data_IF_574113204219
#
_entry.id   IF_574113204219
#
_cell.length_a   1.000
_cell.length_b   1.000
_cell.length_c   1.000
_cell.angle_alpha   90.00
_cell.angle_beta   90.00
_cell.angle_gamma   90.00
#
_symmetry.space_group_name_H-M   'P 1'
#
loop_
_entity.id
_entity.type
_entity.pdbx_description
1 polymer ?
#
# COMPACT_ATOMS: atom_id res chain seq x y z
N UNK A 1 -12.26 -12.88 5.96
CA UNK A 1 -12.77 -12.16 5.23
C UNK A 1 -12.89 -11.92 3.85
N UNK A 2 -14.52 -11.79 3.34
CA UNK A 2 -14.28 -12.15 1.68
C UNK A 2 -14.71 -10.77 1.40
N UNK A 3 -13.83 -10.29 0.55
CA UNK A 3 -13.75 -9.01 -0.21
C UNK A 3 -14.36 -9.46 -1.80
N UNK A 4 -15.18 -8.65 -1.81
CA UNK A 4 -16.25 -9.24 -2.80
C UNK A 4 -15.41 -8.97 -3.97
N UNK A 5 -15.41 -10.42 -5.17
CA UNK A 5 -14.62 -10.65 -5.82
C UNK A 5 -14.92 -9.49 -7.38
N UNK A 6 -15.37 -8.39 -7.24
CA UNK A 6 -15.52 -7.48 -8.39
C UNK A 6 -15.55 -6.03 -8.45
N UNK A 7 -16.05 -5.76 -7.53
CA UNK A 7 -16.30 -3.80 -7.74
C UNK A 7 -14.74 -3.14 -6.85
N UNK A 8 -14.48 -3.59 -6.10
CA UNK A 8 -13.34 -3.23 -4.88
C UNK A 8 -11.83 -3.59 -5.98
N UNK A 9 -11.93 -5.20 -6.40
CA UNK A 9 -10.62 -4.92 -7.54
C UNK A 9 -10.75 -4.13 -8.86
N UNK A 10 -11.55 -3.83 -9.32
CA UNK A 10 -12.32 -2.82 -10.49
C UNK A 10 -11.40 -1.30 -9.74
N UNK A 11 -12.30 -0.93 -8.76
CA UNK A 11 -12.07 0.22 -8.31
C UNK A 11 -10.55 0.47 -8.24
N UNK A 12 -9.83 -0.38 -7.64
CA UNK A 12 -8.48 -0.48 -7.50
C UNK A 12 -7.71 -0.35 -8.55
N UNK A 13 -7.80 -1.38 -9.44
CA UNK A 13 -7.07 -1.19 -10.61
C UNK A 13 -7.82 0.06 -11.05
N UNK A 14 -8.47 0.90 -11.30
CA UNK A 14 -9.82 2.20 -11.91
C UNK A 14 -8.53 3.10 -10.95
N UNK A 15 -7.84 3.08 -10.11
CA UNK A 15 -7.36 3.92 -9.29
C UNK A 15 -5.89 4.47 -10.03
N UNK A 16 -5.58 3.32 -10.23
CA UNK A 16 -4.12 3.48 -10.85
C UNK A 16 -4.32 3.34 -12.86
N UNK A 17 -5.20 3.40 -13.05
CA UNK A 17 -5.64 4.14 -14.45
C UNK A 17 -4.82 2.66 -15.11
N UNK A 18 -5.75 1.65 -14.82
CA UNK A 18 -5.51 0.07 -15.28
C UNK A 18 -6.85 -0.23 -15.50
N UNK A 19 -7.00 -0.77 -16.80
CA UNK A 19 -8.53 -1.13 -17.43
C UNK A 19 -8.86 -2.54 -16.69
N UNK A 20 -10.23 -2.28 -16.01
CA UNK A 20 -10.45 -3.50 -14.78
C UNK A 20 -11.29 -4.34 -16.22
N UNK A 21 -11.66 -4.14 -17.01
CA UNK A 21 -12.64 -5.33 -18.03
C UNK A 21 -11.90 -6.58 -18.32
N UNK A 22 -10.64 -6.93 -18.48
CA UNK A 22 -9.60 -7.74 -18.48
C UNK A 22 -9.82 -8.62 -17.14
N UNK A 23 -9.53 -7.90 -16.44
CA UNK A 23 -9.61 -8.50 -15.34
C UNK A 23 -10.72 -9.18 -14.46
N UNK A 24 -11.89 -8.44 -14.53
CA UNK A 24 -13.15 -8.62 -14.20
C UNK A 24 -14.17 -9.66 -15.10
N UNK A 25 -13.60 -9.83 -16.62
CA UNK A 25 -13.48 -11.03 -17.60
C UNK A 25 -12.69 -12.04 -17.35
N UNK A 26 -12.09 -12.20 -16.47
CA UNK A 26 -11.14 -13.09 -16.21
C UNK A 26 -11.34 -13.93 -14.59
N UNK A 27 -12.67 -13.33 -14.06
CA UNK A 27 -12.73 -13.72 -12.66
C UNK A 27 -12.01 -13.55 -11.66
N UNK A 28 -11.31 -12.50 -11.56
CA UNK A 28 -10.15 -12.04 -11.15
C UNK A 28 -10.43 -11.13 -9.72
N UNK A 29 -10.70 -12.27 -8.43
CA UNK A 29 -10.52 -11.19 -7.37
C UNK A 29 -9.31 -10.39 -6.93
N UNK A 30 -9.69 -9.96 -6.20
CA UNK A 30 -8.72 -9.17 -5.18
C UNK A 30 -7.42 -9.92 -4.61
N UNK A 31 -8.03 -10.95 -4.63
CA UNK A 31 -7.07 -12.58 -3.73
C UNK A 31 -6.49 -12.77 -4.79
N UNK A 32 -6.99 -13.18 -5.72
CA UNK A 32 -5.99 -13.97 -7.00
C UNK A 32 -5.21 -12.45 -7.87
N UNK A 33 -5.84 -11.28 -7.87
CA UNK A 33 -4.75 -10.46 -8.38
C UNK A 33 -3.52 -10.02 -7.51
N UNK A 34 -3.10 -10.47 -5.89
CA UNK A 34 -2.32 -10.54 -5.14
C UNK A 34 -1.35 -11.63 -5.45
N UNK A 35 -1.76 -12.54 -6.44
CA UNK A 35 -1.25 -14.02 -6.67
C UNK A 35 -0.71 -13.51 -7.99
N UNK A 36 -0.98 -12.93 -8.61
CA UNK A 36 -0.44 -12.65 -10.39
C UNK A 36 0.92 -12.57 -10.50
N UNK A 37 1.43 -13.20 -11.61
CA UNK A 37 2.55 -12.94 -11.44
C UNK A 37 3.20 -12.43 -13.16
N UNK A 38 4.57 -11.82 -13.20
CA UNK A 38 4.46 -11.13 -14.19
C UNK A 38 4.34 -11.34 -15.45
N UNK A 39 4.53 -12.74 -15.86
CA UNK A 39 4.67 -13.69 -16.84
C UNK A 39 2.60 -13.56 -16.99
N UNK A 40 1.60 -13.96 -16.39
CA UNK A 40 0.72 -14.14 -16.43
C UNK A 40 0.13 -12.39 -16.43
N UNK A 41 0.48 -11.46 -16.18
CA UNK A 41 -0.25 -10.24 -16.52
C UNK A 41 0.46 -9.61 -18.14
N UNK A 42 1.51 -9.93 -18.28
CA UNK A 42 2.30 -9.76 -19.47
C UNK A 42 1.46 -10.86 -20.96
N UNK A 43 1.43 -11.69 -20.48
CA UNK A 43 0.78 -13.00 -21.84
C UNK A 43 -0.65 -12.76 -21.57
N UNK A 44 -1.40 -13.21 -20.16
CA UNK A 44 -3.07 -13.36 -20.27
C UNK A 44 -4.03 -11.89 -20.13
N UNK A 45 -3.10 -10.82 -19.92
CA UNK A 45 -3.32 -9.61 -19.66
C UNK A 45 -3.09 -8.65 -20.62
N UNK A 46 -2.11 -8.63 -21.51
CA UNK A 46 -1.36 -7.53 -22.37
C UNK A 46 -0.80 -6.40 -21.96
N UNK A 47 -0.64 -6.46 -20.44
CA UNK A 47 0.15 -5.42 -19.98
C UNK A 47 1.81 -5.09 -20.32
N UNK A 48 1.67 -3.71 -20.70
CA UNK A 48 3.54 -3.63 -21.08
C UNK A 48 4.02 -3.41 -19.59
N UNK A 49 5.28 -2.91 -19.65
CA UNK A 49 6.12 -2.86 -18.07
C UNK A 49 5.71 -1.68 -17.26
N UNK A 50 4.70 -0.51 -17.81
CA UNK A 50 4.15 0.27 -17.29
C UNK A 50 3.17 0.02 -16.33
N UNK A 51 1.76 -0.83 -17.01
CA UNK A 51 1.01 -1.52 -16.35
C UNK A 51 1.55 -2.58 -15.28
N UNK A 52 2.26 -2.89 -15.52
CA UNK A 52 2.99 -4.61 -14.45
C UNK A 52 3.68 -3.93 -13.24
N UNK A 53 3.99 -2.32 -13.21
CA UNK A 53 4.77 -1.82 -12.42
C UNK A 53 3.43 -1.52 -11.34
N UNK A 54 2.55 -0.86 -12.07
CA UNK A 54 1.44 -0.55 -11.55
C UNK A 54 0.92 -1.36 -10.43
N UNK A 55 0.09 -2.91 -11.42
CA UNK A 55 0.09 -3.89 -10.72
C UNK A 55 0.69 -4.54 -9.39
N UNK A 56 2.08 -4.14 -9.59
CA UNK A 56 3.46 -4.46 -8.42
C UNK A 56 2.78 -3.90 -7.09
N UNK A 57 2.86 -2.40 -7.68
CA UNK A 57 2.29 -1.37 -6.81
C UNK A 57 0.92 -1.69 -5.52
N UNK A 58 0.12 -2.02 -6.58
CA UNK A 58 -1.31 -2.26 -6.23
C UNK A 58 -0.82 -3.18 -4.85
N UNK A 59 -0.18 -4.82 -5.19
CA UNK A 59 0.08 -5.50 -4.31
C UNK A 59 1.09 -5.09 -3.20
N UNK A 60 2.02 -4.77 -3.55
CA UNK A 60 2.72 -3.73 -2.70
C UNK A 60 2.06 -2.99 -1.26
N UNK A 61 0.89 -2.17 -1.84
CA UNK A 61 0.02 -1.76 -1.35
C UNK A 61 -0.99 -2.32 -0.62
N UNK A 62 -1.55 -3.30 -0.76
CA UNK A 62 -2.59 -4.26 -0.22
C UNK A 62 -1.66 -5.28 0.80
N UNK A 63 -0.24 -5.50 0.80
CA UNK A 63 0.42 -6.08 1.72
C UNK A 63 0.38 -5.73 2.85
N UNK A 64 1.23 -4.28 2.51
CA UNK A 64 1.30 -3.05 3.79
C UNK A 64 0.08 -2.69 4.30
N UNK A 65 -1.20 -2.43 3.56
CA UNK A 65 -2.17 -2.44 4.44
C UNK A 65 -2.52 -3.62 5.02
N UNK A 66 -3.20 -4.30 4.78
CA UNK A 66 -3.06 -5.88 5.51
C UNK A 66 -2.16 -6.27 6.71
N UNK A 67 -0.39 -5.41 7.04
CA UNK A 67 -0.32 -5.78 7.81
C UNK A 67 -0.20 -4.30 9.08
N UNK A 68 -0.48 -3.21 8.68
CA UNK A 68 -1.09 -2.34 9.42
C UNK A 68 -2.34 -2.40 9.95
N UNK A 69 -3.27 -3.19 9.31
CA UNK A 69 -4.56 -3.42 9.52
C UNK A 69 -4.21 -4.77 10.83
N UNK A 70 -3.60 -5.53 10.98
CA UNK A 70 -2.94 -6.88 11.97
C UNK A 70 -2.56 -6.21 13.06
N UNK A 71 -1.91 -4.89 13.28
CA UNK A 71 -1.05 -4.28 13.72
C UNK A 71 -2.10 -4.50 15.46
N UNK A 72 -2.98 -3.88 15.20
CA UNK A 72 -4.05 -4.17 16.34
C UNK A 72 -4.52 -5.54 16.38
N UNK A 73 -4.76 -6.30 17.28
CA UNK A 73 -5.26 -8.02 17.30
C UNK A 73 -6.41 -7.84 17.28
N UNK A 74 -7.46 -7.02 17.19
CA UNK A 74 -8.72 -6.68 16.20
C UNK A 74 -8.60 -6.31 14.87
N UNK A 75 -8.98 -7.30 13.51
CA UNK A 75 -9.16 -6.84 12.77
C UNK A 75 -10.42 -6.15 12.31
N UNK A 76 -9.93 -4.60 11.70
CA UNK A 76 -10.87 -3.30 11.52
C UNK A 76 -11.96 -3.46 10.30
N UNK A 77 -11.97 -4.98 9.87
CA UNK A 77 -13.20 -4.72 8.63
C UNK A 77 -12.57 -4.29 7.53
N UNK A 78 -11.38 -4.06 7.28
CA UNK A 78 -10.75 -3.46 6.07
C UNK A 78 -10.89 -1.74 6.08
N UNK A 79 -10.29 -1.46 7.08
CA UNK A 79 -10.31 -0.25 7.49
C UNK A 79 -8.42 0.46 8.63
N UNK A 80 -8.04 1.19 8.08
CA UNK A 80 -7.09 1.42 9.65
C UNK A 80 -6.98 2.48 10.30
N UNK A 81 -6.69 2.46 11.47
CA UNK A 81 -6.53 3.99 12.01
C UNK A 81 -5.18 4.41 11.82
N UNK A 82 -5.17 5.60 12.15
CA UNK A 82 -3.95 6.28 12.47
C UNK A 82 -3.11 5.47 13.25
N UNK A 83 -3.29 5.12 14.81
CA UNK A 83 -2.14 4.46 15.39
C UNK A 83 -2.05 3.44 14.95
N UNK A 84 -2.78 2.42 14.16
CA UNK A 84 -1.96 1.18 13.27
C UNK A 84 -0.87 1.63 12.18
N UNK A 85 -1.14 2.93 11.78
CA UNK A 85 0.14 3.18 10.98
C UNK A 85 1.27 3.66 11.50
N UNK A 86 1.24 4.60 13.10
CA UNK A 86 2.06 4.26 13.44
C UNK A 86 3.12 3.42 13.89
N UNK A 87 2.28 2.94 14.81
CA UNK A 87 2.94 1.33 15.43
C UNK A 87 3.60 0.07 14.11
N UNK A 88 2.73 0.24 13.16
CA UNK A 88 3.46 -0.29 11.80
C UNK A 88 5.09 0.43 11.59
N UNK A 89 4.59 1.31 11.39
CA UNK A 89 5.96 2.62 11.12
C UNK A 89 7.23 2.24 12.03
N UNK A 90 7.21 2.06 13.35
CA UNK A 90 7.50 2.26 14.38
C UNK A 90 8.40 0.53 14.57
N UNK A 91 7.20 -0.43 14.46
CA UNK A 91 7.64 -1.80 14.20
C UNK A 91 8.53 -2.17 13.15
N UNK A 92 8.10 -1.90 11.59
CA UNK A 92 8.68 -3.09 10.30
C UNK A 92 9.43 -1.68 10.30
N UNK A 93 9.51 -0.61 9.92
CA UNK A 93 10.80 0.44 9.51
C UNK A 93 11.30 1.21 10.64
N UNK A 94 11.47 1.02 11.98
CA UNK A 94 12.34 1.40 12.88
C UNK A 94 12.26 2.89 13.08
N UNK A 95 11.60 3.15 12.46
CA UNK A 95 11.21 4.61 12.95
C UNK A 95 10.89 5.17 14.48
N UNK A 96 11.46 6.47 14.68
CA UNK A 96 11.06 7.30 15.80
C UNK A 96 9.68 7.66 16.06
N UNK A 97 9.02 7.35 17.26
CA UNK A 97 7.57 7.60 17.27
C UNK A 97 7.18 9.03 17.01
N UNK A 98 8.01 10.17 17.51
CA UNK A 98 7.52 11.40 16.15
C UNK A 98 7.24 11.33 14.87
N UNK A 99 8.57 10.78 14.39
CA UNK A 99 8.60 10.95 12.71
C UNK A 99 7.61 10.36 12.08
N UNK A 100 6.95 8.65 13.29
CA UNK A 100 5.76 8.06 12.32
C UNK A 100 4.52 8.51 12.48
N UNK A 101 4.27 9.72 13.76
CA UNK A 101 3.49 10.24 14.02
C UNK A 101 3.07 11.47 13.05
N UNK A 102 3.94 12.07 12.25
CA UNK A 102 4.29 13.39 11.47
C UNK A 102 4.42 12.18 10.00
N UNK A 103 4.59 11.33 9.84
CA UNK A 103 4.11 10.78 8.59
C UNK A 103 3.31 9.91 8.64
N UNK A 104 2.11 9.52 9.52
CA UNK A 104 1.26 9.59 10.00
C UNK A 104 -0.24 10.20 9.65
N UNK A 105 -0.12 11.22 10.02
CA UNK A 105 -0.67 12.83 10.39
C UNK A 105 -0.73 13.39 8.78
N UNK A 106 0.60 13.17 7.91
CA UNK A 106 0.69 13.47 6.47
C UNK A 106 -0.09 12.82 5.67
N UNK A 107 -0.41 11.46 5.55
CA UNK A 107 -0.72 10.42 4.71
C UNK A 107 -2.22 10.47 4.94
N UNK A 108 -2.38 10.22 6.81
CA UNK A 108 -4.21 10.98 7.09
C UNK A 108 -4.86 12.00 6.23
N UNK A 109 -3.83 12.71 6.09
CA UNK A 109 -4.36 14.16 5.37
C UNK A 109 -4.26 14.04 4.02
N UNK A 110 -3.28 13.53 3.31
CA UNK A 110 -3.62 13.15 2.26
C UNK A 110 -4.50 12.27 1.16
N UNK A 111 -5.05 11.57 2.30
CA UNK A 111 -6.42 10.49 2.26
C UNK A 111 -7.42 11.11 2.03
N UNK A 112 -7.64 12.40 2.73
CA UNK A 112 -8.77 13.10 3.33
C UNK A 112 -9.40 12.61 4.51
N UNK A 113 -9.03 11.38 5.45
CA UNK A 113 -9.90 11.94 6.26
C UNK A 113 -9.09 12.07 7.10
N UNK A 114 -10.28 12.25 8.17
CA UNK A 114 -10.25 13.10 9.52
C UNK A 114 -9.23 12.20 10.98
N UNK A 115 -8.83 13.12 11.64
CA UNK A 115 -7.63 12.19 12.15
C UNK A 115 -8.21 11.19 13.14
N UNK A 116 -9.41 11.26 13.67
CA UNK A 116 -10.15 10.22 14.12
C UNK A 116 -10.71 9.33 13.59
N UNK A 117 -11.13 9.28 12.21
CA UNK A 117 -11.71 8.54 11.15
C UNK A 117 -10.67 6.85 10.95
N UNK A 118 -10.99 6.01 10.43
CA UNK A 118 -10.04 4.98 10.33
C UNK A 118 -10.76 5.09 8.87
N UNK A 119 -8.97 4.90 7.82
CA UNK A 119 -8.92 5.01 6.43
C UNK A 119 -9.23 3.62 5.88
N UNK A 120 -10.05 3.89 4.63
CA UNK A 120 -10.50 2.88 4.05
C UNK A 120 -9.08 2.13 3.06
N UNK A 121 -8.96 0.88 2.40
CA UNK A 121 -8.16 0.39 1.44
C UNK A 121 -8.06 1.36 0.15
N UNK A 122 -9.06 1.94 -0.23
CA UNK A 122 -9.27 2.54 -1.91
C UNK A 122 -8.49 4.02 -1.47
N UNK A 123 -8.87 4.40 0.42
CA UNK A 123 -8.26 6.19 0.27
C UNK A 123 -6.46 5.52 0.52
N UNK A 124 -6.25 4.39 1.15
CA UNK A 124 -5.14 4.30 1.20
C UNK A 124 -3.67 3.91 0.08
N UNK A 125 -5.08 3.03 -0.72
CA UNK A 125 -3.59 2.79 -2.56
C UNK A 125 -3.78 3.89 -3.22
N UNK A 126 -4.36 5.09 -3.14
CA UNK A 126 -4.46 6.19 -3.90
C UNK A 126 -3.19 7.11 -3.50
N UNK A 127 -2.42 6.47 -1.93
CA UNK A 127 -1.66 7.59 -1.53
C UNK A 127 -0.19 6.55 -1.13
N UNK A 128 -0.81 5.63 -1.54
CA UNK A 128 0.46 4.60 -1.62
C UNK A 128 1.61 5.08 -1.92
N UNK A 129 1.69 5.43 -3.14
CA UNK A 129 3.01 5.90 -4.12
C UNK A 129 3.99 7.11 -2.82
N UNK A 130 2.88 7.90 -2.88
CA UNK A 130 3.70 8.67 -1.88
C UNK A 130 4.34 8.53 -0.33
N UNK A 131 3.66 7.43 0.10
CA UNK A 131 3.94 6.66 1.17
C UNK A 131 5.34 6.18 1.18
N UNK A 132 5.23 5.22 -0.14
CA UNK A 132 6.31 4.54 -0.26
C UNK A 132 7.49 5.23 -0.83
N UNK A 133 7.30 6.71 -1.81
CA UNK A 133 8.63 7.62 -1.75
C UNK A 133 9.02 8.14 -0.48
N UNK A 134 7.89 8.29 0.38
CA UNK A 134 9.20 8.89 1.49
C UNK A 134 9.94 7.71 2.72
N UNK A 135 9.14 6.62 2.32
CA UNK A 135 9.83 5.60 3.36
C UNK A 135 11.49 5.47 2.66
N UNK A 136 11.14 5.31 1.44
CA UNK A 136 12.71 4.87 0.51
C UNK A 136 13.50 6.13 0.57
N UNK A 137 13.21 7.93 0.72
CA UNK A 137 13.65 8.90 0.83
C UNK A 137 14.29 8.76 2.47
N UNK A 138 13.39 8.21 3.41
CA UNK A 138 13.80 7.83 5.09
C UNK A 138 14.90 6.88 5.51
N UNK A 139 14.78 6.08 4.81
CA UNK A 139 15.62 4.90 4.63
C UNK A 139 17.24 5.29 3.85
N UNK A 140 16.92 5.65 2.42
CA UNK A 140 17.85 5.97 1.87
C UNK A 140 19.27 7.05 2.62
N UNK A 141 18.21 8.07 3.44
CA UNK A 141 19.15 8.90 4.52
C UNK A 141 19.96 8.04 5.82
N UNK A 142 18.90 7.27 5.91
CA UNK A 142 19.95 6.68 7.33
C UNK A 142 21.18 5.50 6.94
N UNK A 143 20.65 5.17 5.48
CA UNK A 143 22.12 4.32 4.96
C UNK A 143 23.32 5.17 4.93
N UNK A 144 23.20 6.40 4.60
CA UNK A 144 24.45 7.61 4.28
C UNK A 144 24.90 7.82 5.61
N UNK A 145 23.89 8.45 6.59
CA UNK A 145 24.58 8.30 7.98
C UNK A 145 25.28 7.50 8.37
N UNK A 146 24.92 5.97 8.54
CA UNK A 146 25.82 5.10 8.60
C UNK A 146 27.38 4.38 7.98
N UNK A 147 27.07 5.41 6.47
CA UNK A 147 28.24 4.97 5.69
C UNK A 147 29.61 6.26 6.13
N UNK A 148 28.48 7.45 6.59
CA UNK A 148 29.87 8.66 6.96
C UNK A 148 30.15 8.04 8.37
N UNK A 149 29.68 7.46 9.10
CA UNK A 149 29.90 7.02 10.44
C UNK A 149 30.86 6.35 10.66
N UNK A 150 31.28 5.56 9.66
CA UNK A 150 32.35 4.16 9.20
C UNK A 150 33.32 4.45 8.96
N UNK A 151 33.41 5.71 7.76
CA UNK A 151 34.75 5.73 7.24
C UNK A 151 36.03 7.24 8.30
N UNK A 152 35.25 7.42 9.50
CA UNK A 152 35.95 8.23 10.32
C UNK A 152 36.56 7.11 11.07
#
# INVERSE_FOLDING_TARGET
SSWGNGPLTAAALSSLHLDPKAFVAQGISSAKLLKLRDHDLRTRFGLDQVGMNKVALLQDGHKMFTEIEATDRKPSGGSIAIGNMERYLVAKHNMREADAKTLSMEIFNDMQVGQMAPASFLSFIKVYPTLREKLDDLMSGQRDSKRARRGH
#
